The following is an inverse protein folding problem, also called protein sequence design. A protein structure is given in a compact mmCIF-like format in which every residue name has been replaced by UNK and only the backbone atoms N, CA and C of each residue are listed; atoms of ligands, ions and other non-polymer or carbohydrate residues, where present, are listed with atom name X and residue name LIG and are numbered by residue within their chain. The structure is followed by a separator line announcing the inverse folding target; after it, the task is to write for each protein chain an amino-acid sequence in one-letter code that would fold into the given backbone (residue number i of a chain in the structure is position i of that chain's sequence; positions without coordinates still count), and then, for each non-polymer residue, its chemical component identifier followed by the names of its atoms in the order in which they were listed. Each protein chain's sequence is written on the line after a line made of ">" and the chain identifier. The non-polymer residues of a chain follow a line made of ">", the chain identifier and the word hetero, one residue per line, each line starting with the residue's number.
data_IF_373859863749
#
_entry.id   IF_373859863749
#
_cell.length_a   1.000
_cell.length_b   1.000
_cell.length_c   1.000
_cell.angle_alpha   90.00
_cell.angle_beta   90.00
_cell.angle_gamma   90.00
#
_symmetry.space_group_name_H-M   'P 1'
#
loop_
_entity.id
_entity.type
_entity.pdbx_description
1 polymer ?
#
# COMPACT_ATOMS: atom_id res chain seq x y z
N UNK A 1 -1.50 13.83 4.28
CA UNK A 1 -1.24 12.66 3.10
C UNK A 1 -0.21 12.19 3.60
N UNK A 2 -0.36 10.70 3.89
CA UNK A 2 0.75 9.78 4.56
C UNK A 2 1.19 9.09 3.34
N UNK A 3 2.16 9.47 2.94
CA UNK A 3 3.14 8.58 1.72
C UNK A 3 3.77 7.65 2.31
N UNK A 4 3.62 6.44 2.57
CA UNK A 4 4.06 5.24 3.33
C UNK A 4 5.09 4.97 1.90
N UNK A 5 6.50 5.14 2.62
CA UNK A 5 7.27 4.22 1.56
C UNK A 5 7.41 2.93 2.42
N UNK A 6 7.11 1.78 1.99
CA UNK A 6 7.72 0.47 2.72
C UNK A 6 9.02 0.28 2.66
N UNK A 7 9.41 0.05 3.48
CA UNK A 7 10.85 -0.16 3.55
C UNK A 7 11.56 -1.62 2.63
N UNK A 8 11.74 -1.30 1.42
CA UNK A 8 12.41 -2.25 0.66
C UNK A 8 13.49 -3.15 1.23
N UNK A 9 12.78 -4.33 2.16
CA UNK A 9 13.24 -5.52 2.26
C UNK A 9 14.13 -6.55 1.31
N UNK A 10 15.01 -6.71 2.00
CA UNK A 10 15.97 -7.99 1.06
C UNK A 10 15.60 -8.97 1.55
N UNK A 11 15.44 -9.68 0.30
CA UNK A 11 15.72 -11.11 -0.53
C UNK A 11 15.54 -12.18 0.48
N UNK A 12 14.24 -12.72 0.43
CA UNK A 12 14.25 -14.55 0.71
C UNK A 12 13.19 -14.80 0.08
N UNK A 13 13.22 -16.08 -0.46
CA UNK A 13 12.36 -17.20 -0.46
C UNK A 13 10.88 -17.28 -1.41
N UNK A 14 11.74 -18.08 -2.33
CA UNK A 14 10.04 -18.71 -3.11
C UNK A 14 9.31 -19.03 -2.63
N UNK A 15 7.77 -18.81 -3.02
CA UNK A 15 7.05 -20.36 -2.96
C UNK A 15 6.32 -19.93 -3.92
N UNK A 16 6.06 -20.87 -4.96
CA UNK A 16 5.09 -21.27 -5.92
C UNK A 16 3.52 -21.88 -5.59
N UNK A 17 2.40 -20.98 -6.09
CA UNK A 17 1.32 -21.85 -6.01
C UNK A 17 0.50 -21.54 -7.21
N UNK A 18 0.48 -22.76 -7.89
CA UNK A 18 -0.60 -23.17 -9.38
C UNK A 18 -1.42 -23.16 -8.90
N UNK A 19 -2.60 -21.69 -9.69
CA UNK A 19 -4.23 -22.65 -9.39
C UNK A 19 -4.50 -22.83 -11.03
N UNK A 20 -4.74 -23.87 -10.85
CA UNK A 20 -5.04 -23.97 -12.50
C UNK A 20 -6.83 -24.34 -12.07
N UNK A 21 -7.41 -23.37 -12.76
CA UNK A 21 -8.44 -23.79 -13.94
C UNK A 21 -9.86 -23.97 -12.73
N UNK A 22 -11.12 -23.22 -13.41
CA UNK A 22 -12.35 -23.67 -13.28
C UNK A 22 -13.16 -22.83 -14.23
N UNK A 23 -12.95 -23.16 -15.98
CA UNK A 23 -14.54 -22.38 -16.19
C UNK A 23 -15.83 -22.58 -15.86
N UNK A 24 -16.31 -21.89 -15.35
CA UNK A 24 -17.71 -21.70 -15.61
C UNK A 24 -18.45 -21.63 -16.70
N UNK A 25 -19.29 -22.36 -17.73
CA UNK A 25 -19.58 -21.82 -18.53
C UNK A 25 -21.53 -21.15 -18.39
N UNK A 26 -22.04 -20.66 -18.41
CA UNK A 26 -23.21 -20.47 -18.23
C UNK A 26 -23.81 -19.31 -19.60
N UNK A 27 -24.71 -19.92 -20.32
CA UNK A 27 -25.52 -18.88 -21.71
C UNK A 27 -26.30 -18.41 -21.47
N UNK A 28 -26.33 -17.35 -20.65
CA UNK A 28 -27.16 -16.26 -20.74
C UNK A 28 -26.67 -14.56 -20.74
N UNK A 29 -27.20 -14.12 -21.86
CA UNK A 29 -26.97 -12.76 -22.32
C UNK A 29 -26.12 -12.00 -21.59
N UNK A 30 -25.22 -11.14 -22.02
CA UNK A 30 -24.41 -10.29 -21.92
C UNK A 30 -25.16 -8.70 -22.01
N UNK A 31 -25.44 -8.62 -20.53
CA UNK A 31 -25.32 -6.65 -20.54
C UNK A 31 -23.99 -6.12 -20.29
N UNK A 32 -23.38 -5.42 -20.38
CA UNK A 32 -22.85 -4.48 -19.64
C UNK A 32 -22.88 -3.75 -18.48
N UNK A 33 -23.40 -4.55 -17.58
CA UNK A 33 -23.66 -3.62 -16.64
C UNK A 33 -22.00 -2.76 -16.39
N UNK A 34 -22.05 -1.51 -16.63
CA UNK A 34 -21.32 -0.62 -16.20
C UNK A 34 -21.37 -0.76 -14.81
N UNK A 35 -19.96 -0.97 -14.00
CA UNK A 35 -19.89 -1.39 -12.94
C UNK A 35 -20.51 0.21 -12.37
N UNK A 36 -21.11 0.39 -11.24
CA UNK A 36 -21.89 1.71 -11.09
C UNK A 36 -20.54 2.21 -10.25
N UNK A 37 -20.60 3.39 -11.63
CA UNK A 37 -19.75 4.53 -11.70
C UNK A 37 -19.39 4.57 -10.16
N UNK A 38 -18.15 4.67 -9.60
CA UNK A 38 -17.58 4.56 -7.93
C UNK A 38 -17.94 5.97 -7.59
N UNK A 39 -19.11 6.37 -7.02
CA UNK A 39 -19.62 7.99 -6.34
C UNK A 39 -17.91 8.79 -6.39
N UNK A 40 -18.21 9.72 -6.79
CA UNK A 40 -16.39 10.61 -7.31
C UNK A 40 -16.42 10.75 -5.38
N UNK A 41 -15.77 9.62 -4.80
CA UNK A 41 -15.45 10.18 -3.32
C UNK A 41 -14.65 11.17 -3.49
N UNK A 42 -15.07 12.49 -2.15
CA UNK A 42 -13.87 14.32 -2.23
C UNK A 42 -13.00 13.26 -1.43
N UNK A 43 -11.72 13.05 -2.22
CA UNK A 43 -10.44 12.62 -1.25
C UNK A 43 -9.80 13.72 -0.55
N UNK A 44 -10.30 14.90 -0.26
CA UNK A 44 -9.85 15.94 0.33
C UNK A 44 -10.89 15.83 1.90
N UNK A 45 -12.00 14.90 1.91
CA UNK A 45 -12.75 15.22 3.02
C UNK A 45 -13.00 13.69 3.41
N UNK A 46 -12.52 12.69 2.52
CA UNK A 46 -12.44 11.16 3.24
C UNK A 46 -11.92 10.98 4.29
N UNK A 47 -13.28 10.56 5.83
CA UNK A 47 -12.74 10.21 6.82
C UNK A 47 -12.29 8.64 6.46
N UNK A 48 -11.36 7.89 7.15
CA UNK A 48 -11.27 6.46 6.52
C UNK A 48 -9.80 5.99 5.67
N UNK A 49 -9.52 4.75 6.23
CA UNK A 49 -8.13 3.80 5.33
C UNK A 49 -8.83 3.17 3.80
N UNK A 50 -8.16 3.11 2.86
CA UNK A 50 -8.85 2.29 1.81
C UNK A 50 -6.95 1.95 1.09
N UNK A 51 -7.36 1.40 -0.15
CA UNK A 51 -6.56 0.77 -0.87
C UNK A 51 -6.79 1.75 -2.04
N UNK A 52 -5.46 2.33 -2.54
CA UNK A 52 -5.97 3.15 -3.75
C UNK A 52 -4.72 2.84 -4.55
N UNK A 53 -4.85 3.36 -5.87
CA UNK A 53 -3.69 3.26 -7.08
C UNK A 53 -2.60 4.32 -6.82
N UNK A 54 -1.71 4.20 -6.71
CA UNK A 54 -0.56 5.65 -6.34
C UNK A 54 0.72 4.82 -7.82
N UNK A 55 1.35 5.83 -8.01
CA UNK A 55 2.62 5.87 -8.65
C UNK A 55 3.95 6.58 -8.01
N UNK A 56 4.49 5.61 -8.02
CA UNK A 56 6.41 5.80 -7.56
C UNK A 56 7.10 5.78 -8.88
N UNK A 57 8.35 6.44 -8.39
CA UNK A 57 9.74 6.41 -8.98
C UNK A 57 10.31 5.38 -8.07
N UNK A 58 10.90 3.96 -8.43
CA UNK A 58 10.98 3.44 -8.29
C UNK A 58 12.62 3.56 -8.41
N UNK A 59 14.08 3.75 -7.69
CA UNK A 59 15.28 3.40 -7.93
C UNK A 59 16.22 2.58 -7.11
N UNK A 60 17.65 2.39 -7.48
CA UNK A 60 18.00 1.51 -6.91
C UNK A 60 19.18 2.01 -8.11
N UNK A 61 20.56 1.92 -6.80
CA UNK A 61 21.76 1.96 -7.08
C UNK A 61 22.30 1.19 -8.32
N UNK A 62 23.55 2.42 -9.58
CA UNK A 62 23.73 1.42 -10.76
C UNK A 62 22.17 0.59 -11.57
N UNK A 63 21.08 1.20 -11.47
CA UNK A 63 19.61 1.20 -12.55
C UNK A 63 19.16 2.60 -12.62
N UNK A 64 18.52 2.40 -14.06
CA UNK A 64 17.90 3.39 -14.22
C UNK A 64 16.14 3.33 -13.69
N UNK A 65 15.54 4.69 -13.39
CA UNK A 65 14.34 4.68 -12.52
C UNK A 65 13.27 4.27 -13.53
N UNK A 66 12.50 3.44 -13.05
CA UNK A 66 10.97 2.83 -13.49
C UNK A 66 9.90 3.40 -12.66
N UNK A 67 8.91 4.22 -13.07
CA UNK A 67 8.07 4.57 -12.66
C UNK A 67 6.65 3.38 -12.64
N UNK A 68 6.21 2.86 -11.59
CA UNK A 68 5.60 1.77 -11.05
C UNK A 68 4.40 2.40 -10.77
N UNK A 69 3.26 1.52 -11.15
CA UNK A 69 1.55 2.33 -10.34
C UNK A 69 1.56 0.76 -9.52
N UNK A 70 0.83 1.02 -8.32
CA UNK A 70 0.97 0.13 -7.65
C UNK A 70 -0.34 0.18 -6.73
N UNK A 71 -1.00 -0.75 -6.06
CA UNK A 71 -2.19 -0.82 -4.91
C UNK A 71 -1.66 -0.07 -3.65
N UNK A 72 -2.12 1.12 -3.24
CA UNK A 72 -1.32 1.52 -1.99
C UNK A 72 -2.51 1.42 -0.61
N UNK A 73 -2.15 2.25 0.43
CA UNK A 73 -2.88 2.56 1.67
C UNK A 73 -2.75 3.91 1.62
N UNK A 74 -4.17 4.46 1.78
CA UNK A 74 -4.43 5.91 1.20
C UNK A 74 -5.80 6.23 2.53
N UNK A 75 -5.31 7.43 3.06
CA UNK A 75 -6.47 7.82 4.02
C UNK A 75 -6.12 8.79 5.08
N UNK A 76 -7.09 9.17 6.28
CA UNK A 76 -7.00 9.49 7.20
C UNK A 76 -7.96 9.04 8.31
N UNK A 77 -7.13 8.52 9.36
CA UNK A 77 -8.03 7.65 10.34
C UNK A 77 -8.22 8.82 11.83
N UNK A 78 -9.17 8.61 11.82
CA UNK A 78 -9.76 8.86 13.47
C UNK A 78 -8.61 8.80 14.73
N UNK A 79 -8.55 10.16 15.16
CA UNK A 79 -7.51 10.55 16.28
C UNK A 79 -7.91 11.17 17.47
N UNK A 80 -7.52 11.09 18.83
CA UNK A 80 -7.77 11.93 20.04
C UNK A 80 -7.20 12.12 20.78
N UNK A 81 -7.18 13.30 21.75
CA UNK A 81 -6.20 13.57 22.65
C UNK A 81 -7.18 13.61 23.81
N UNK A 82 -7.14 13.73 24.95
CA UNK A 82 -8.15 13.34 25.95
C UNK A 82 -7.14 13.87 27.15
N UNK A 83 -7.23 15.20 27.72
CA UNK A 83 -6.66 15.45 28.90
C UNK A 83 -7.24 14.83 30.47
N UNK A 84 -6.19 14.38 31.21
CA UNK A 84 -6.49 13.94 32.56
C UNK A 84 -6.02 14.47 33.53
N UNK A 85 -6.33 13.89 34.54
CA UNK A 85 -5.66 15.40 35.72
C UNK A 85 -4.51 14.56 36.26
N UNK A 86 -4.64 12.73 36.30
CA UNK A 86 -3.34 12.37 36.62
C UNK A 86 -2.43 12.06 35.34
N UNK A 87 -0.80 12.40 35.97
CA UNK A 87 -0.03 11.81 34.90
C UNK A 87 -0.53 10.64 34.45
N UNK A 88 0.09 10.76 33.07
CA UNK A 88 0.96 11.76 32.00
C UNK A 88 -0.05 12.75 32.01
N UNK A 89 -1.27 13.27 31.93
CA UNK A 89 -2.17 14.02 31.76
C UNK A 89 -2.57 14.32 30.70
N UNK A 90 -2.33 13.57 29.59
CA UNK A 90 -2.96 13.12 28.22
C UNK A 90 -3.15 11.69 28.26
N UNK A 91 -4.18 11.47 27.80
CA UNK A 91 -4.40 10.16 27.47
C UNK A 91 -4.42 10.37 25.68
N UNK A 92 -3.63 9.35 24.62
CA UNK A 92 -4.01 9.59 23.49
C UNK A 92 -4.39 8.51 22.86
N UNK A 93 -5.16 8.69 21.66
CA UNK A 93 -5.12 7.61 20.50
C UNK A 93 -4.65 7.78 19.06
N UNK A 94 -3.32 7.57 18.98
CA UNK A 94 -3.38 8.19 17.60
C UNK A 94 -3.31 6.45 16.84
N UNK A 95 -3.78 6.49 15.76
CA UNK A 95 -3.74 6.19 14.63
C UNK A 95 -3.34 6.51 13.37
N UNK A 96 -3.10 5.66 12.25
CA UNK A 96 -2.53 6.06 10.88
C UNK A 96 -3.30 4.97 10.10
N UNK A 97 -2.92 5.49 8.93
CA UNK A 97 -3.85 4.50 7.90
C UNK A 97 -2.39 3.66 7.06
N UNK A 98 -2.41 2.53 7.85
CA UNK A 98 -1.33 1.68 7.33
C UNK A 98 -1.58 0.54 6.62
N UNK A 99 -1.03 -0.62 5.97
CA UNK A 99 -1.21 -1.85 5.47
C UNK A 99 -1.40 -2.82 6.69
N UNK A 100 -2.24 -3.46 6.25
CA UNK A 100 -2.83 -4.49 7.56
C UNK A 100 -2.54 -5.93 6.76
N UNK A 101 -2.81 -6.05 5.22
CA UNK A 101 -2.47 -6.96 5.00
C UNK A 101 -1.77 -6.42 2.96
N UNK A 102 -0.67 -7.45 2.93
CA UNK A 102 -0.02 -7.04 1.52
C UNK A 102 0.49 -8.30 0.44
N UNK A 103 0.83 -8.24 -0.29
CA UNK A 103 1.54 -8.86 -1.31
C UNK A 103 3.50 -8.83 -1.50
N UNK A 104 4.13 -9.11 -1.91
CA UNK A 104 5.68 -8.43 -2.49
C UNK A 104 5.12 -8.84 -3.56
N UNK A 105 5.88 -7.96 -4.75
CA UNK A 105 5.85 -8.12 -5.69
C UNK A 105 7.58 -7.67 -6.19
N UNK A 106 7.92 -8.34 -7.76
CA UNK A 106 9.02 -7.85 -7.98
C UNK A 106 9.17 -7.67 -9.33
N UNK A 107 9.88 -6.58 -10.20
CA UNK A 107 10.12 -6.21 -11.35
C UNK A 107 11.54 -5.84 -11.51
N UNK A 108 11.95 -5.92 -12.68
CA UNK A 108 12.94 -5.32 -13.43
C UNK A 108 13.32 -3.97 -13.40
N UNK A 109 14.17 -3.49 -13.24
CA UNK A 109 14.70 -2.22 -13.77
C UNK A 109 15.16 -1.62 -14.85
N UNK A 110 15.51 -1.37 -15.62
CA UNK A 110 15.74 -0.30 -16.49
C UNK A 110 17.19 0.18 -16.74
N UNK A 111 18.23 -0.59 -17.81
CA UNK A 111 19.05 0.69 -18.01
C UNK A 111 20.24 -0.16 -16.30
N UNK A 112 20.60 -1.07 -15.95
CA UNK A 112 21.29 -1.54 -14.92
C UNK A 112 22.90 -1.63 -15.57
N UNK A 113 24.27 -1.66 -15.01
CA UNK A 113 25.21 -1.99 -14.64
C UNK A 113 25.22 -3.70 -14.59
N UNK A 114 26.51 -4.15 -15.75
CA UNK A 114 26.48 -5.38 -16.10
C UNK A 114 26.76 -6.35 -14.12
N UNK A 115 26.90 -5.90 -13.56
CA UNK A 115 27.23 -6.16 -11.86
C UNK A 115 26.02 -5.86 -11.23
N UNK A 116 24.88 -5.69 -11.75
CA UNK A 116 24.47 -4.85 -10.81
C UNK A 116 22.54 -5.58 -11.13
N UNK A 117 22.05 -6.38 -9.89
CA UNK A 117 20.86 -7.04 -9.83
C UNK A 117 19.69 -6.16 -10.54
N UNK A 118 18.80 -6.54 -11.41
CA UNK A 118 17.64 -5.63 -11.87
C UNK A 118 16.37 -5.96 -11.07
N UNK A 119 16.24 -6.61 -10.01
CA UNK A 119 15.08 -7.01 -9.42
C UNK A 119 15.16 -5.55 -8.45
N UNK A 120 13.46 -5.42 -8.37
CA UNK A 120 13.41 -4.55 -7.20
C UNK A 120 11.69 -4.98 -6.45
N UNK A 121 11.96 -5.43 -5.80
CA UNK A 121 10.83 -5.99 -4.67
C UNK A 121 10.11 -5.08 -4.19
N UNK A 122 8.80 -4.60 -4.35
CA UNK A 122 7.68 -3.99 -2.98
C UNK A 122 6.67 -4.20 -2.79
N UNK A 123 5.70 -4.10 -1.76
CA UNK A 123 4.32 -4.49 -1.24
C UNK A 123 3.61 -3.76 -1.85
N UNK A 124 2.65 -4.55 -2.45
CA UNK A 124 0.75 -4.24 -2.78
C UNK A 124 0.15 -4.45 -1.96
N UNK A 125 -0.88 -2.97 -2.12
CA UNK A 125 -1.88 -3.26 -0.62
C UNK A 125 -2.91 -4.36 -1.17
N UNK A 126 -3.16 -5.46 -0.19
CA UNK A 126 -4.38 -5.88 -0.49
C UNK A 126 -5.32 -5.79 0.54
N UNK A 127 -4.75 -5.03 1.70
CA UNK A 127 -5.58 -4.31 2.65
C UNK A 127 -5.11 -3.18 3.47
N UNK A 128 -5.98 -2.14 3.70
CA UNK A 128 -5.32 -0.92 4.74
C UNK A 128 -6.62 -0.81 5.67
N UNK A 129 -5.53 -0.48 6.96
CA UNK A 129 -6.62 -0.20 8.22
C UNK A 129 -6.55 0.71 8.88
N UNK A 130 -7.57 1.57 9.81
CA UNK A 130 -6.39 2.18 10.77
C UNK A 130 -5.67 1.57 11.98
N UNK A 131 -4.45 1.90 12.33
CA UNK A 131 -3.27 0.90 13.19
C UNK A 131 -2.44 2.42 13.86
N UNK A 132 -1.63 1.53 14.87
CA UNK A 132 -1.06 1.67 15.27
C UNK A 132 0.73 2.02 13.99
N UNK A 133 1.76 2.83 13.94
CA UNK A 133 2.21 2.86 13.19
C UNK A 133 3.53 1.84 13.89
N UNK A 134 3.92 0.91 12.90
CA UNK A 134 4.88 -0.20 13.38
C UNK A 134 5.82 0.18 13.22
N UNK A 135 7.00 0.43 14.14
CA UNK A 135 8.21 1.26 13.29
C UNK A 135 9.40 -0.35 13.38
N UNK A 136 9.03 -1.10 13.31
CA UNK A 136 9.70 -2.30 12.75
C UNK A 136 9.90 -2.86 11.30
N UNK A 137 8.96 -2.19 10.65
CA UNK A 137 8.17 -2.27 9.43
C UNK A 137 8.21 -1.26 8.36
N UNK A 138 7.90 -0.27 9.12
CA UNK A 138 7.30 1.19 8.64
C UNK A 138 7.79 2.52 9.03
N UNK A 139 8.42 3.21 8.40
CA UNK A 139 9.25 4.94 9.00
C UNK A 139 7.98 5.90 9.20
N UNK A 140 7.97 5.92 10.74
CA UNK A 140 6.33 6.82 11.34
C UNK A 140 7.44 7.80 11.19
N UNK A 141 6.86 8.93 10.11
CA UNK A 141 6.75 10.36 9.94
C UNK A 141 5.72 10.92 9.58
N UNK A 142 5.82 12.56 10.54
CA UNK A 142 4.85 13.50 10.47
C UNK A 142 5.25 14.07 9.18
N UNK A 143 3.63 14.43 8.57
CA UNK A 143 4.18 15.14 7.36
C UNK A 143 4.66 16.55 7.68
N UNK A 144 5.34 16.94 7.31
CA UNK A 144 5.96 18.71 7.81
C UNK A 144 5.62 19.47 6.19
#
# INVERSE_FOLDING_TARGET
>A
MFDFVPIAQPDSGVYDADVTAAECTLPWQRRPHAPPRAAAINLRRFIGCAVREFTFLAKKPGCGGLHITTDACWGRCETWEKPVLDPPFIESYQRVCTYNETRLVTVRLPNCSANVDPAYTYPVALRCDCGVCLTSTTECITSV
#
